data_IF_191408132561
#
_entry.id   IF_191408132561
#
_cell.length_a   1.000
_cell.length_b   1.000
_cell.length_c   1.000
_cell.angle_alpha   90.00
_cell.angle_beta   90.00
_cell.angle_gamma   90.00
#
_symmetry.space_group_name_H-M   'P 1'
#
loop_
_entity.id
_entity.type
_entity.pdbx_description
1 polymer ?
#
# COMPACT_ATOMS: atom_id res chain seq x y z
N UNK A 1 -23.56 3.91 -34.24
CA UNK A 1 -24.34 4.14 -33.55
C UNK A 1 -23.32 3.90 -32.12
N UNK A 2 -23.04 4.69 -31.13
CA UNK A 2 -22.77 5.15 -29.76
C UNK A 2 -23.86 4.05 -29.53
N UNK A 3 -23.80 2.93 -28.67
CA UNK A 3 -25.18 1.57 -27.61
C UNK A 3 -24.97 2.89 -26.56
N UNK A 4 -25.91 3.51 -26.18
CA UNK A 4 -25.83 4.19 -25.10
C UNK A 4 -25.73 2.89 -23.51
N UNK A 5 -25.06 2.97 -22.82
CA UNK A 5 -24.60 1.39 -21.58
C UNK A 5 -25.56 1.91 -20.61
N UNK A 6 -25.73 0.55 -20.53
CA UNK A 6 -27.13 0.63 -19.74
C UNK A 6 -27.27 0.88 -18.13
N UNK A 7 -28.50 1.29 -17.83
CA UNK A 7 -28.59 2.03 -16.01
C UNK A 7 -28.22 0.94 -15.48
N UNK A 8 -27.94 -0.85 -15.77
CA UNK A 8 -27.46 -1.88 -14.94
C UNK A 8 -25.84 -1.47 -14.89
N UNK A 9 -25.28 -1.28 -15.82
CA UNK A 9 -23.88 -1.21 -16.16
C UNK A 9 -23.53 -0.25 -15.17
N UNK A 10 -23.88 0.96 -15.45
CA UNK A 10 -23.70 2.24 -14.60
C UNK A 10 -23.65 1.81 -13.02
N UNK A 11 -25.00 0.95 -12.66
CA UNK A 11 -24.80 0.31 -11.38
C UNK A 11 -23.72 -0.43 -10.66
N UNK A 12 -23.61 -1.47 -11.66
CA UNK A 12 -22.35 -1.96 -11.43
C UNK A 12 -20.86 -1.62 -11.47
N UNK A 13 -20.66 -0.34 -11.89
CA UNK A 13 -19.53 0.18 -12.06
C UNK A 13 -19.59 0.94 -11.10
N UNK A 14 -20.19 1.67 -10.29
CA UNK A 14 -20.96 2.68 -9.78
C UNK A 14 -20.42 1.75 -7.93
N UNK A 15 -20.95 0.18 -7.80
CA UNK A 15 -21.21 -0.72 -6.93
C UNK A 15 -19.51 -1.43 -6.59
N UNK A 16 -18.89 -1.48 -7.96
CA UNK A 16 -17.21 -2.10 -8.30
C UNK A 16 -16.80 -0.88 -7.74
N UNK A 17 -16.42 0.28 -8.11
CA UNK A 17 -15.44 1.46 -7.88
C UNK A 17 -15.85 1.24 -6.16
N UNK A 18 -16.89 1.85 -5.45
CA UNK A 18 -17.24 1.92 -4.18
C UNK A 18 -16.76 0.68 -3.62
N UNK A 19 -16.44 -0.60 -3.62
CA UNK A 19 -16.14 -1.32 -2.47
C UNK A 19 -14.70 -1.29 -3.10
N UNK A 20 -14.05 -1.11 -3.98
CA UNK A 20 -12.48 -1.41 -4.71
C UNK A 20 -11.79 0.20 -4.03
N UNK A 21 -12.84 1.45 -3.45
CA UNK A 21 -12.11 2.53 -3.37
C UNK A 21 -12.13 2.20 -1.58
N UNK A 22 -13.01 1.09 -0.94
CA UNK A 22 -13.43 1.19 0.85
C UNK A 22 -12.20 -0.04 1.19
N UNK A 23 -11.66 -0.80 0.34
CA UNK A 23 -11.07 -1.71 0.53
C UNK A 23 -9.60 -1.16 0.93
N UNK A 24 -9.40 0.11 0.31
CA UNK A 24 -8.19 0.80 0.69
C UNK A 24 -6.89 0.51 -0.46
N UNK A 25 -6.36 -0.19 -1.14
CA UNK A 25 -5.52 -0.96 -1.71
C UNK A 25 -4.94 -0.89 -3.22
N UNK A 26 -5.70 -0.16 -3.80
CA UNK A 26 -5.09 -0.18 -5.22
C UNK A 26 -5.55 1.68 -5.58
N UNK A 27 -4.61 2.56 -6.01
CA UNK A 27 -4.65 4.07 -6.93
C UNK A 27 -6.12 3.94 -7.20
N UNK A 28 -6.29 5.67 -7.64
CA UNK A 28 -7.79 6.05 -8.94
C UNK A 28 -7.08 5.33 -10.24
N UNK A 29 -6.30 5.17 -10.95
CA UNK A 29 -6.19 4.88 -12.20
C UNK A 29 -6.55 3.48 -11.96
N UNK A 30 -5.71 2.40 -10.91
CA UNK A 30 -5.80 0.92 -11.56
C UNK A 30 -7.51 1.05 -11.20
N UNK A 31 -7.69 1.39 -9.93
CA UNK A 31 -9.49 1.27 -10.13
C UNK A 31 -10.03 1.46 -11.24
N UNK A 32 -10.01 1.99 -11.82
CA UNK A 32 -10.59 2.70 -12.93
C UNK A 32 -9.72 0.96 -14.26
N UNK A 33 -8.91 1.15 -14.22
CA UNK A 33 -8.38 -0.38 -15.08
C UNK A 33 -9.35 -1.26 -14.87
N UNK A 34 -9.00 -1.55 -13.41
CA UNK A 34 -10.25 -2.86 -12.65
C UNK A 34 -11.25 -2.66 -13.17
N UNK A 35 -12.09 -1.83 -13.11
CA UNK A 35 -13.79 -1.56 -13.63
C UNK A 35 -14.15 -1.63 -14.83
N UNK A 36 -13.07 -1.34 -15.97
CA UNK A 36 -13.28 -1.86 -17.11
C UNK A 36 -12.80 -3.47 -17.39
N UNK A 37 -11.72 -4.13 -16.96
CA UNK A 37 -11.81 -5.02 -17.01
C UNK A 37 -12.96 -6.42 -16.32
N UNK A 38 -13.44 -5.94 -14.68
CA UNK A 38 -14.46 -6.34 -14.59
C UNK A 38 -16.05 -6.03 -15.56
N UNK A 39 -16.28 -5.21 -15.97
CA UNK A 39 -17.40 -4.83 -17.31
C UNK A 39 -16.92 -5.30 -18.11
N UNK A 40 -16.06 -6.46 -18.32
CA UNK A 40 -15.37 -6.67 -20.05
C UNK A 40 -16.33 -7.28 -20.87
N UNK A 41 -17.09 -7.02 -21.89
CA UNK A 41 -18.33 -7.58 -22.39
C UNK A 41 -19.28 -7.05 -22.56
N UNK A 42 -19.76 -6.01 -21.50
CA UNK A 42 -20.66 -5.43 -21.24
C UNK A 42 -20.99 -3.72 -22.18
N UNK A 43 -19.65 -3.18 -22.84
CA UNK A 43 -19.84 -2.51 -23.58
C UNK A 43 -18.31 -2.37 -24.41
N UNK A 44 -18.55 -0.80 -25.07
CA UNK A 44 -17.25 -0.23 -25.55
C UNK A 44 -15.99 -0.20 -24.59
N UNK A 45 -14.83 -0.42 -24.20
CA UNK A 45 -13.77 -0.01 -23.70
C UNK A 45 -13.39 1.34 -23.17
N UNK A 46 -13.59 1.72 -24.20
CA UNK A 46 -13.26 3.61 -24.21
C UNK A 46 -14.64 3.64 -23.23
N UNK A 47 -15.97 4.04 -23.79
CA UNK A 47 -17.05 4.19 -23.27
C UNK A 47 -16.78 4.00 -21.94
N UNK A 48 -16.54 2.20 -21.34
CA UNK A 48 -16.41 1.99 -20.39
C UNK A 48 -15.82 2.53 -19.12
N UNK A 49 -14.54 2.97 -19.87
CA UNK A 49 -13.48 3.92 -19.36
C UNK A 49 -13.74 4.95 -18.82
N UNK A 50 -14.60 5.75 -19.80
CA UNK A 50 -15.08 7.48 -19.61
C UNK A 50 -16.04 7.12 -18.57
N UNK A 51 -16.63 6.14 -18.40
CA UNK A 51 -17.48 5.63 -17.35
C UNK A 51 -16.60 5.70 -15.91
N UNK A 52 -15.90 5.13 -15.53
CA UNK A 52 -15.09 4.76 -14.80
C UNK A 52 -14.79 5.87 -14.20
N UNK A 53 -14.13 6.47 -15.03
CA UNK A 53 -13.42 7.83 -14.73
C UNK A 53 -14.82 9.17 -14.01
N UNK A 54 -15.66 8.56 -14.89
CA UNK A 54 -16.69 9.94 -14.13
C UNK A 54 -17.07 9.04 -12.77
N UNK A 55 -17.18 8.24 -12.72
CA UNK A 55 -17.61 7.71 -11.20
C UNK A 55 -16.79 7.58 -10.15
N UNK A 56 -15.70 7.47 -10.52
CA UNK A 56 -14.55 7.05 -9.46
C UNK A 56 -13.85 8.26 -8.70
N UNK A 57 -14.06 9.50 -8.94
CA UNK A 57 -13.85 10.48 -8.49
C UNK A 57 -14.75 11.22 -7.59
N UNK A 58 -16.18 10.95 -7.16
CA UNK A 58 -16.91 11.56 -6.08
C UNK A 58 -17.08 9.98 -5.57
N UNK A 59 -16.48 9.39 -5.71
CA UNK A 59 -16.24 7.51 -4.46
C UNK A 59 -15.19 8.48 -3.62
N UNK A 60 -14.01 8.55 -3.77
CA UNK A 60 -13.13 8.69 -3.33
C UNK A 60 -13.37 10.54 -2.29
N UNK A 61 -14.21 11.19 -3.08
CA UNK A 61 -14.29 12.14 -2.35
C UNK A 61 -15.22 11.95 -0.87
N UNK A 62 -16.13 11.06 -1.34
CA UNK A 62 -17.25 10.41 0.09
C UNK A 62 -16.37 9.77 0.83
N UNK A 63 -15.22 8.76 0.70
CA UNK A 63 -14.66 7.91 1.20
C UNK A 63 -13.56 9.14 2.40
N UNK A 64 -13.07 9.84 1.58
CA UNK A 64 -11.91 10.76 2.09
C UNK A 64 -12.56 11.49 3.19
N UNK A 65 -13.78 12.20 2.78
CA UNK A 65 -14.86 12.96 3.76
C UNK A 65 -15.21 11.67 5.21
N UNK A 66 -15.41 10.88 4.75
CA UNK A 66 -16.39 10.08 5.60
C UNK A 66 -14.42 9.41 6.79
N UNK A 67 -13.52 9.23 6.09
CA UNK A 67 -12.27 8.91 7.01
C UNK A 67 -11.59 9.94 7.67
N UNK A 68 -11.98 11.02 7.44
CA UNK A 68 -11.59 12.48 8.45
C UNK A 68 -12.62 11.98 9.65
N UNK A 69 -13.70 11.31 9.72
CA UNK A 69 -14.11 11.19 10.78
C UNK A 69 -14.20 10.01 11.81
N UNK A 70 -12.95 8.66 11.07
CA UNK A 70 -13.23 7.82 11.84
C UNK A 70 -12.08 8.30 12.82
N UNK A 71 -12.13 7.50 13.87
CA UNK A 71 -11.13 6.75 15.18
C UNK A 71 -9.77 6.90 14.61
N UNK A 72 -9.03 7.69 15.60
CA UNK A 72 -7.26 7.78 15.17
C UNK A 72 -7.42 5.67 15.20
N UNK A 73 -7.23 5.10 15.74
CA UNK A 73 -7.34 3.82 15.53
C UNK A 73 -9.17 3.10 15.67
N UNK A 74 -8.73 2.06 14.06
CA UNK A 74 -10.02 1.75 13.85
C UNK A 74 -10.24 0.27 13.78
N UNK A 75 -11.05 -0.60 13.81
CA UNK A 75 -11.47 -2.12 13.38
C UNK A 75 -10.33 -2.58 12.85
N UNK A 76 -10.23 -2.16 11.56
CA UNK A 76 -9.25 -2.84 10.69
C UNK A 76 -7.29 -2.20 11.06
N UNK A 77 -7.47 -1.18 11.36
CA UNK A 77 -6.05 -1.37 12.49
C UNK A 77 -6.06 -2.14 13.58
N UNK A 78 -6.95 -2.45 14.15
CA UNK A 78 -6.82 -3.67 15.58
C UNK A 78 -6.77 -5.00 14.43
N UNK A 79 -7.10 -5.30 13.51
CA UNK A 79 -7.15 -6.10 13.05
C UNK A 79 -5.60 -6.81 11.84
N UNK A 80 -5.36 -5.31 11.69
CA UNK A 80 -3.65 -5.45 11.44
C UNK A 80 -2.98 -6.07 12.52
N UNK A 81 -3.23 -5.37 13.63
CA UNK A 81 -2.27 -6.06 14.96
C UNK A 81 -2.68 -7.43 15.67
N UNK A 82 -3.60 -7.40 15.19
CA UNK A 82 -3.77 -9.28 15.16
C UNK A 82 -3.12 -10.28 14.78
N UNK A 83 -3.36 -9.70 13.35
CA UNK A 83 -2.23 -10.74 11.89
C UNK A 83 -0.48 -9.96 12.42
N UNK A 84 -0.41 -9.18 12.72
CA UNK A 84 0.81 -9.12 12.73
C UNK A 84 1.32 -9.80 14.22
N UNK A 85 0.54 -9.90 15.35
CA UNK A 85 0.91 -10.72 16.36
C UNK A 85 1.18 -12.16 15.99
N UNK A 86 -0.19 -12.35 15.32
CA UNK A 86 -0.02 -14.32 14.89
C UNK A 86 1.43 -14.34 13.86
N UNK A 87 1.75 -13.80 13.26
CA UNK A 87 2.90 -13.84 12.15
C UNK A 87 3.72 -13.86 12.85
N UNK A 88 4.24 -12.85 14.01
CA UNK A 88 5.04 -13.09 15.14
C UNK A 88 5.24 -14.28 15.99
N UNK A 89 3.91 -14.82 16.34
CA UNK A 89 3.79 -16.13 17.24
C UNK A 89 3.85 -17.29 16.12
N UNK A 90 4.49 -17.20 15.30
CA UNK A 90 4.86 -18.59 14.14
C UNK A 90 4.23 -19.02 13.30
N UNK A 91 2.30 -17.90 13.50
CA UNK A 91 1.88 -18.77 11.87
C UNK A 91 1.67 -17.65 10.85
N UNK A 92 1.56 -17.65 9.82
CA UNK A 92 1.40 -17.28 8.69
C UNK A 92 0.14 -16.40 8.62
N UNK A 93 0.20 -15.09 9.01
CA UNK A 93 -0.74 -14.04 9.02
C UNK A 93 -1.15 -13.48 7.88
N UNK A 94 -2.27 -13.49 6.56
CA UNK A 94 -2.13 -12.60 5.42
C UNK A 94 -3.50 -12.12 5.00
N UNK A 95 -3.50 -10.79 5.28
CA UNK A 95 -4.58 -9.63 5.13
C UNK A 95 -4.75 -9.54 3.19
N UNK A 96 -6.33 -10.32 3.42
CA UNK A 96 -6.73 -10.14 1.86
C UNK A 96 -5.22 -10.61 0.60
N UNK A 97 -5.28 -12.41 1.33
CA UNK A 97 -4.63 -13.18 0.51
C UNK A 97 -5.19 -13.70 -0.60
N UNK A 98 -4.78 -13.52 -1.95
CA UNK A 98 -5.26 -14.73 -2.89
C UNK A 98 -7.43 -14.09 -3.23
N UNK A 99 -7.18 -14.37 -4.34
CA UNK A 99 -9.05 -13.76 -5.07
C UNK A 99 -10.16 -14.90 -3.98
N UNK A 100 -9.57 -16.06 -3.74
CA UNK A 100 -10.81 -16.66 -3.15
C UNK A 100 -10.02 -17.56 -2.18
N UNK A 101 -10.95 -18.43 -1.67
CA UNK A 101 -10.26 -19.60 -0.12
C UNK A 101 -9.88 -20.56 -1.06
N UNK A 102 -10.24 -21.02 -2.00
CA UNK A 102 -9.49 -22.44 -2.68
C UNK A 102 -7.81 -21.97 -3.34
N UNK A 103 -8.06 -20.88 -3.70
CA UNK A 103 -6.27 -19.98 -4.24
C UNK A 103 -5.88 -20.02 -2.41
N UNK A 104 -6.31 -19.52 -2.00
CA UNK A 104 -5.32 -18.95 -0.84
C UNK A 104 -4.75 -20.43 0.37
N UNK A 105 -5.85 -21.44 0.32
CA UNK A 105 -5.38 -22.31 0.73
C UNK A 105 -4.25 -23.46 -0.14
N UNK A 106 -4.16 -23.50 -1.46
CA UNK A 106 -3.32 -23.82 -2.23
C UNK A 106 -2.13 -22.65 -2.53
N UNK A 107 -2.04 -21.50 -2.08
CA UNK A 107 -1.02 -20.66 -2.20
C UNK A 107 0.15 -20.81 -0.87
N UNK A 108 -1.02 -20.36 0.45
CA UNK A 108 -0.52 -19.83 1.87
C UNK A 108 0.85 -20.85 1.99
N UNK A 109 0.65 -22.27 1.70
CA UNK A 109 2.18 -23.26 1.99
C UNK A 109 3.36 -22.41 1.93
N UNK A 110 3.41 -21.41 0.58
CA UNK A 110 4.86 -21.04 -0.32
C UNK A 110 4.73 -19.99 0.52
N UNK A 111 4.05 -19.13 1.61
CA UNK A 111 4.80 -18.66 2.39
C UNK A 111 5.59 -18.93 3.33
N UNK A 112 5.54 -19.77 3.96
CA UNK A 112 6.21 -20.80 5.28
C UNK A 112 7.61 -21.78 4.11
N UNK A 113 8.56 -20.76 4.56
CA UNK A 113 10.26 -21.23 3.57
C UNK A 113 10.89 -21.48 4.80
N UNK A 114 12.04 -22.49 4.10
CA UNK A 114 13.16 -22.91 4.99
C UNK A 114 13.39 -21.99 5.91
N UNK A 115 13.85 -20.42 5.35
CA UNK A 115 14.23 -19.78 6.70
C UNK A 115 13.26 -18.96 7.09
N UNK A 116 12.11 -19.39 7.03
CA UNK A 116 11.33 -18.55 7.98
C UNK A 116 10.13 -19.54 8.10
N UNK A 117 10.44 -20.99 8.72
CA UNK A 117 9.16 -21.54 8.66
C UNK A 117 7.68 -21.32 9.98
N UNK A 118 6.76 -22.11 9.61
CA UNK A 118 5.53 -21.50 10.13
C UNK A 118 4.92 -22.63 10.77
N UNK A 119 3.99 -23.06 11.72
CA UNK A 119 2.73 -24.56 11.93
C UNK A 119 1.77 -24.17 11.78
N UNK A 120 1.16 -23.33 10.60
CA UNK A 120 0.35 -22.93 10.39
C UNK A 120 -0.08 -21.46 9.90
N UNK A 121 -1.28 -21.45 9.89
CA UNK A 121 -1.46 -19.99 8.99
C UNK A 121 -3.28 -19.32 9.10
N UNK A 122 -3.05 -18.28 8.95
CA UNK A 122 -4.56 -17.67 9.04
C UNK A 122 -4.36 -16.57 7.37
N UNK A 123 -5.46 -16.94 7.31
CA UNK A 123 -6.15 -15.33 6.24
C UNK A 123 -7.31 -15.44 6.15
N UNK A 124 -7.34 -14.01 5.72
CA UNK A 124 -8.96 -13.42 4.11
C UNK A 124 -8.29 -13.60 3.03
N UNK A 125 -9.45 -13.45 2.33
CA UNK A 125 -8.58 -13.31 0.86
C UNK A 125 -9.85 -12.27 0.22
N UNK A 126 -9.71 -11.69 -0.86
CA UNK A 126 -10.65 -10.70 -1.49
C UNK A 126 -11.72 -10.54 -1.34
N UNK A 127 -12.34 -12.11 -1.71
CA UNK A 127 -14.12 -11.43 -1.83
C UNK A 127 -14.50 -11.87 -0.37
N UNK A 128 -13.89 -11.98 0.69
CA UNK A 128 -14.20 -11.75 2.28
C UNK A 128 -14.13 -10.21 2.55
N UNK A 129 -12.89 -9.60 2.01
CA UNK A 129 -12.87 -8.30 2.01
C UNK A 129 -13.55 -7.44 1.85
N UNK A 130 -14.26 -7.64 0.01
CA UNK A 130 -15.16 -6.91 -0.30
C UNK A 130 -16.41 -6.99 0.10
N UNK A 131 -16.81 -7.92 0.64
CA UNK A 131 -18.18 -8.27 1.88
C UNK A 131 -17.86 -7.68 3.10
N UNK A 132 -16.73 -7.62 3.83
CA UNK A 132 -16.33 -6.65 4.98
C UNK A 132 -16.65 -5.43 4.54
N UNK A 133 -16.16 -4.66 3.04
CA UNK A 133 -16.19 -3.50 2.60
C UNK A 133 -17.06 -2.88 2.42
N UNK A 134 -18.13 -4.11 2.22
CA UNK A 134 -19.91 -3.55 1.87
C UNK A 134 -20.47 -3.58 2.91
N UNK A 135 -20.34 -4.08 3.99
CA UNK A 135 -20.61 -3.81 5.30
C UNK A 135 -21.04 -5.12 5.69
N UNK A 136 -20.76 -6.37 4.84
CA UNK A 136 -21.29 -7.33 5.94
C UNK A 136 -19.84 -8.09 6.70
N UNK A 137 -19.57 -9.23 6.95
CA UNK A 137 -18.82 -9.70 7.57
C UNK A 137 -17.86 -10.65 7.14
N UNK A 138 -16.43 -10.08 8.43
CA UNK A 138 -15.42 -11.16 7.69
C UNK A 138 -15.03 -12.49 8.08
N UNK A 139 -14.50 -13.28 7.59
CA UNK A 139 -14.07 -14.57 7.49
C UNK A 139 -13.06 -14.61 7.60
N UNK A 140 -12.44 -15.32 8.35
CA UNK A 140 -10.99 -15.79 8.45
C UNK A 140 -10.90 -17.38 8.12
N UNK A 141 -9.75 -17.55 7.24
CA UNK A 141 -9.59 -19.22 7.24
C UNK A 141 -8.07 -19.17 7.93
N UNK A 142 -8.08 -20.90 8.19
CA UNK A 142 -6.89 -21.19 9.15
C UNK A 142 -6.89 -22.55 9.19
N UNK A 143 -5.79 -22.89 9.79
CA UNK A 143 -4.77 -24.12 9.78
C UNK A 143 -3.99 -24.56 10.23
N UNK A 144 -2.92 -25.76 10.66
CA UNK A 144 -1.81 -26.23 10.75
C UNK A 144 -1.68 -26.42 9.34
N UNK A 145 -0.17 -26.39 8.99
CA UNK A 145 0.46 -27.21 8.28
C UNK A 145 0.85 -28.58 8.17
N UNK A 146 0.75 -29.09 9.57
CA UNK A 146 0.70 -30.43 9.90
C UNK A 146 -0.83 -30.95 10.21
N UNK A 147 -1.21 -31.63 9.08
CA UNK A 147 -2.91 -31.82 9.48
C UNK A 147 -3.13 -33.05 10.93
N UNK A 148 -2.09 -33.59 11.38
CA UNK A 148 -2.23 -34.62 12.60
C UNK A 148 -2.68 -33.42 13.64
N UNK A 149 -2.10 -32.22 13.37
CA UNK A 149 -2.33 -31.19 14.27
C UNK A 149 -3.50 -30.64 14.79
N UNK A 150 -3.43 -30.28 16.15
CA UNK A 150 -4.86 -29.98 16.80
C UNK A 150 -5.59 -28.75 15.99
N UNK A 151 -6.06 -28.48 14.79
CA UNK A 151 -6.75 -27.79 14.55
C UNK A 151 -7.79 -27.16 14.85
N UNK A 152 -8.37 -27.56 15.83
CA UNK A 152 -9.09 -26.75 16.54
C UNK A 152 -8.17 -25.80 17.70
N UNK A 153 -7.37 -25.81 18.26
CA UNK A 153 -6.41 -25.42 18.82
C UNK A 153 -6.02 -24.00 18.28
N UNK A 154 -5.48 -24.22 17.59
CA UNK A 154 -4.97 -23.08 16.16
C UNK A 154 -6.11 -22.36 15.60
N UNK A 155 -7.62 -22.70 15.97
CA UNK A 155 -8.41 -21.51 15.77
C UNK A 155 -8.58 -21.00 17.21
N UNK A 156 -8.38 -21.57 18.21
CA UNK A 156 -8.57 -20.79 19.74
C UNK A 156 -8.22 -20.03 19.69
N UNK A 157 -5.93 -19.91 19.09
CA UNK A 157 -5.12 -19.14 19.22
C UNK A 157 -6.03 -17.72 18.45
N UNK A 158 -5.87 -18.19 17.02
CA UNK A 158 -6.40 -17.03 16.33
C UNK A 158 -7.41 -15.86 16.96
N UNK A 159 -8.96 -16.80 17.53
CA UNK A 159 -9.73 -15.93 18.23
C UNK A 159 -8.95 -15.46 19.51
N UNK A 160 -8.02 -15.83 20.09
CA UNK A 160 -7.60 -15.16 21.23
C UNK A 160 -6.49 -13.85 20.91
N UNK A 161 -5.96 -13.78 19.68
CA UNK A 161 -4.93 -12.74 18.98
C UNK A 161 -6.25 -12.11 18.67
N UNK A 162 -6.95 -12.05 17.80
CA UNK A 162 -8.19 -11.19 17.55
C UNK A 162 -8.88 -10.51 19.04
N UNK A 163 -9.30 -11.36 19.42
CA UNK A 163 -10.51 -10.45 20.90
C UNK A 163 -9.33 -10.11 21.90
N UNK A 164 -8.01 -10.21 21.99
CA UNK A 164 -6.94 -9.18 22.21
C UNK A 164 -7.19 -8.26 22.11
N UNK A 165 -6.93 -7.44 20.65
CA UNK A 165 -7.62 -6.55 19.80
C UNK A 165 -8.87 -6.10 20.06
N UNK A 166 -9.35 -6.51 20.64
CA UNK A 166 -11.03 -5.99 21.35
C UNK A 166 -12.02 -6.20 19.91
N UNK A 167 -11.55 -7.27 19.41
CA UNK A 167 -12.16 -6.88 17.90
C UNK A 167 -13.53 -8.93 18.59
N UNK A 168 -14.75 -8.41 18.12
CA UNK A 168 -15.97 -9.46 18.49
C UNK A 168 -15.58 -10.80 17.45
N UNK A 169 -15.98 -11.62 18.05
CA UNK A 169 -15.62 -13.19 16.83
C UNK A 169 -16.29 -13.95 17.44
N UNK A 170 -17.42 -14.89 16.54
CA UNK A 170 -18.22 -15.93 16.83
C UNK A 170 -17.47 -16.86 15.74
N UNK A 171 -17.08 -17.70 16.64
CA UNK A 171 -16.93 -19.27 16.52
C UNK A 171 -17.31 -20.19 17.52
N UNK A 172 -17.65 -21.20 16.79
CA UNK A 172 -17.86 -22.44 17.24
C UNK A 172 -16.89 -23.44 17.88
N UNK A 173 -15.70 -23.36 18.09
CA UNK A 173 -14.83 -24.14 18.47
C UNK A 173 -14.25 -25.43 17.39
N UNK A 174 -15.11 -25.37 16.37
CA UNK A 174 -14.95 -26.71 15.10
C UNK A 174 -14.00 -26.09 14.29
N UNK A 175 -12.98 -27.07 14.12
CA UNK A 175 -12.04 -26.98 13.02
C UNK A 175 -12.89 -26.72 11.43
N UNK A 176 -13.56 -27.31 11.46
CA UNK A 176 -14.58 -27.02 10.71
C UNK A 176 -15.24 -25.57 9.97
N UNK A 177 -15.49 -24.74 10.95
CA UNK A 177 -15.58 -23.96 10.63
C UNK A 177 -14.73 -22.73 10.25
N UNK A 178 -15.03 -21.53 9.71
CA UNK A 178 -14.20 -20.12 9.55
C UNK A 178 -14.04 -19.13 10.63
N UNK A 179 -13.33 -18.57 10.79
CA UNK A 179 -13.60 -17.55 12.35
C UNK A 179 -14.48 -16.70 11.74
N UNK A 180 -15.90 -16.25 12.11
CA UNK A 180 -16.04 -15.00 11.73
C UNK A 180 -15.78 -13.68 12.74
N UNK A 181 -15.86 -12.58 12.17
CA UNK A 181 -15.11 -11.29 13.04
C UNK A 181 -16.04 -10.48 12.30
N UNK A 182 -16.63 -9.73 13.26
CA UNK A 182 -17.69 -8.53 13.32
C UNK A 182 -17.09 -7.44 13.22
N UNK A 183 -16.39 -6.67 12.39
CA UNK A 183 -15.56 -5.19 12.94
C UNK A 183 -16.41 -4.79 11.75
N UNK A 184 -15.93 -2.84 11.67
CA UNK A 184 -16.59 -1.89 10.73
C UNK A 184 -15.47 -1.77 9.85
N UNK A 185 -15.62 -2.01 8.77
CA UNK A 185 -14.49 -1.60 8.05
C UNK A 185 -14.15 -0.72 7.53
N UNK A 186 -12.74 -0.14 7.45
CA UNK A 186 -12.50 1.40 7.80
C UNK A 186 -10.79 1.30 7.46
N UNK A 187 -10.58 1.17 6.16
CA UNK A 187 -9.12 1.18 5.79
C UNK A 187 -8.87 2.64 4.91
N UNK A 188 -7.83 3.52 5.65
CA UNK A 188 -7.44 4.62 5.41
C UNK A 188 -6.40 4.80 4.06
N UNK A 189 -6.48 5.70 3.57
CA UNK A 189 -6.25 6.13 2.18
C UNK A 189 -5.14 7.62 2.63
N UNK A 190 -3.90 7.58 1.92
CA UNK A 190 -2.96 8.56 2.10
C UNK A 190 -2.29 8.36 0.80
N UNK A 191 -1.57 9.58 0.93
CA UNK A 191 -0.70 10.00 -0.63
C UNK A 191 -0.82 9.79 -2.18
N UNK A 192 -0.19 8.26 -2.24
CA UNK A 192 -0.99 7.24 -3.54
C UNK A 192 -2.30 7.01 -3.75
N UNK A 193 -2.08 6.26 -2.82
CA UNK A 193 -3.78 5.33 -2.37
C UNK A 193 -4.77 6.59 -2.14
N UNK A 194 -4.83 8.07 -1.77
CA UNK A 194 -5.87 8.79 -1.53
C UNK A 194 -5.58 9.83 -2.76
N UNK A 195 -4.76 9.75 -4.04
CA UNK A 195 -4.66 10.76 -5.00
C UNK A 195 -6.00 10.53 -5.65
N UNK A 196 -6.78 11.11 -6.55
CA UNK A 196 -7.56 11.14 -7.53
C UNK A 196 -7.77 12.07 -8.54
N UNK A 197 -8.11 12.10 -9.42
CA UNK A 197 -8.73 13.13 -10.26
C UNK A 197 -10.53 13.52 -10.35
N UNK A 198 -10.79 14.86 -9.77
CA UNK A 198 -12.18 14.94 -10.01
C UNK A 198 -12.78 15.24 -11.71
N UNK A 199 -12.21 15.01 -12.46
CA UNK A 199 -12.63 14.65 -13.59
C UNK A 199 -11.43 14.64 -14.67
N UNK A 200 -11.48 14.31 -16.11
CA UNK A 200 -10.65 14.59 -16.84
C UNK A 200 -10.21 15.65 -17.69
N UNK A 201 -9.33 16.08 -18.43
CA UNK A 201 -9.19 17.57 -18.63
C UNK A 201 -10.03 17.22 -20.56
N UNK A 202 -10.19 16.26 -21.17
CA UNK A 202 -10.63 15.64 -22.32
C UNK A 202 -9.40 15.69 -23.40
N UNK A 203 -8.63 15.62 -22.88
CA UNK A 203 -7.02 16.28 -23.95
C UNK A 203 -5.88 14.81 -23.45
N UNK A 204 -5.65 13.95 -24.56
CA UNK A 204 -4.90 13.34 -24.14
C UNK A 204 -3.29 13.57 -24.85
N UNK A 205 -2.60 12.78 -23.93
CA UNK A 205 -1.14 13.38 -24.59
C UNK A 205 -0.26 12.09 -24.37
N UNK A 206 0.61 11.97 -25.56
CA UNK A 206 1.46 10.77 -25.34
C UNK A 206 1.94 10.33 -24.42
N UNK A 207 2.39 9.42 -24.01
CA UNK A 207 3.27 9.28 -22.61
C UNK A 207 4.58 7.84 -23.24
N UNK A 208 5.65 7.80 -23.00
CA UNK A 208 6.77 7.31 -23.14
C UNK A 208 7.64 7.03 -22.07
N UNK A 209 7.97 5.61 -21.63
CA UNK A 209 9.10 5.37 -19.88
C UNK A 209 10.65 5.71 -21.45
N UNK A 210 11.55 6.77 -21.40
CA UNK A 210 12.63 6.62 -21.83
C UNK A 210 13.13 5.83 -20.72
N UNK A 211 13.68 6.07 -19.43
CA UNK A 211 14.78 5.57 -18.44
C UNK A 211 14.10 4.59 -17.26
N UNK A 212 14.03 3.77 -17.07
CA UNK A 212 13.86 3.04 -16.18
C UNK A 212 12.71 1.88 -16.30
N UNK A 213 11.79 1.63 -15.66
CA UNK A 213 10.59 0.49 -15.48
C UNK A 213 9.44 1.36 -15.19
N UNK A 214 8.22 1.19 -15.71
CA UNK A 214 7.30 1.70 -15.47
C UNK A 214 6.40 1.22 -16.91
N UNK A 215 5.02 1.14 -16.41
CA UNK A 215 4.26 0.23 -17.63
C UNK A 215 3.02 1.17 -17.93
N UNK A 216 3.25 1.70 -18.89
CA UNK A 216 2.24 2.80 -19.52
C UNK A 216 1.59 2.47 -20.58
N UNK A 217 0.03 2.80 -20.32
CA UNK A 217 -0.13 2.94 -21.59
C UNK A 217 0.11 4.04 -23.04
N UNK A 218 -0.05 4.14 -23.79
CA UNK A 218 0.60 5.07 -25.13
C UNK A 218 0.42 6.14 -24.81
N UNK A 219 -0.68 6.58 -24.65
CA UNK A 219 -1.46 7.77 -24.30
C UNK A 219 -2.45 7.84 -22.90
N UNK A 220 -2.63 8.91 -22.47
CA UNK A 220 -3.79 9.22 -21.32
C UNK A 220 -3.98 10.94 -21.12
N UNK A 221 -5.02 10.88 -20.74
CA UNK A 221 -5.43 12.16 -20.54
C UNK A 221 -4.34 13.04 -19.67
N UNK A 222 -4.01 14.43 -19.77
CA UNK A 222 -3.21 14.86 -19.28
C UNK A 222 -3.29 15.34 -17.99
N UNK A 223 -4.63 15.48 -17.74
CA UNK A 223 -5.03 15.55 -15.99
C UNK A 223 -4.62 14.32 -14.90
N UNK A 224 -4.51 12.96 -15.47
CA UNK A 224 -4.09 11.92 -14.68
C UNK A 224 -2.87 11.18 -15.06
N UNK A 225 -2.27 12.13 -16.23
CA UNK A 225 -0.69 12.45 -16.18
C UNK A 225 -0.15 13.12 -14.96
N UNK A 226 -0.58 14.52 -14.91
CA UNK A 226 0.11 15.31 -14.04
C UNK A 226 -0.45 15.03 -12.63
N UNK A 227 -2.00 14.85 -12.33
CA UNK A 227 -2.03 14.37 -10.97
C UNK A 227 -1.98 12.92 -10.08
N UNK A 228 -1.62 12.29 -11.69
CA UNK A 228 -1.58 10.73 -10.62
C UNK A 228 -0.26 10.06 -11.16
N UNK A 229 0.39 10.39 -12.28
CA UNK A 229 1.79 9.42 -12.73
C UNK A 229 2.40 10.23 -12.11
N UNK A 230 2.76 11.50 -12.48
CA UNK A 230 3.99 12.27 -12.60
C UNK A 230 4.25 12.58 -10.77
N UNK A 231 2.92 13.16 -9.93
CA UNK A 231 3.36 13.28 -8.89
C UNK A 231 4.53 12.09 -8.10
N UNK A 232 4.30 10.68 -8.74
CA UNK A 232 4.54 9.28 -8.00
C UNK A 232 6.21 9.03 -8.92
N UNK A 233 6.26 9.33 -9.86
CA UNK A 233 7.26 8.79 -10.59
C UNK A 233 8.27 8.30 -9.38
N UNK A 234 8.57 6.43 -10.00
CA UNK A 234 9.77 6.35 -9.29
C UNK A 234 11.25 6.79 -9.19
N UNK A 235 11.69 6.81 -8.52
CA UNK A 235 13.20 7.36 -8.86
C UNK A 235 14.07 6.69 -9.83
N UNK A 236 14.81 7.50 -10.88
CA UNK A 236 15.50 7.04 -11.64
C UNK A 236 14.53 6.17 -12.93
N UNK A 237 13.30 6.28 -13.02
CA UNK A 237 12.16 6.46 -14.01
C UNK A 237 12.10 8.04 -14.94
N UNK A 238 12.28 8.15 -16.55
CA UNK A 238 12.09 9.03 -16.98
C UNK A 238 10.50 8.83 -17.67
N UNK A 239 10.11 9.82 -17.96
CA UNK A 239 8.78 9.93 -18.72
C UNK A 239 8.82 11.13 -19.46
N UNK A 240 8.79 11.00 -20.97
CA UNK A 240 8.49 11.42 -22.03
C UNK A 240 7.03 11.56 -22.25
N UNK A 241 6.39 12.97 -22.21
CA UNK A 241 5.12 13.84 -22.03
C UNK A 241 5.12 14.48 -23.18
N UNK A 242 4.21 14.03 -24.33
CA UNK A 242 4.35 14.88 -25.38
C UNK A 242 5.95 14.70 -26.03
N UNK A 243 6.43 16.60 -25.77
CA UNK A 243 7.28 16.55 -26.33
C UNK A 243 8.87 16.60 -25.28
N UNK A 244 8.42 16.60 -24.11
CA UNK A 244 9.16 16.98 -22.80
C UNK A 244 9.20 15.77 -22.03
N UNK A 245 11.22 15.42 -21.79
CA UNK A 245 11.32 14.26 -20.89
C UNK A 245 11.01 14.86 -19.09
N UNK A 246 10.55 13.82 -18.73
CA UNK A 246 10.51 14.61 -17.11
C UNK A 246 10.74 13.56 -16.28
N UNK A 247 11.76 13.77 -15.24
CA UNK A 247 11.64 12.66 -13.93
C UNK A 247 11.57 13.59 -12.61
N UNK A 248 11.64 12.80 -11.62
CA UNK A 248 11.30 13.28 -10.45
C UNK A 248 12.23 13.52 -9.84
N UNK A 249 12.49 14.79 -9.33
CA UNK A 249 13.43 14.55 -7.58
C UNK A 249 13.06 15.09 -6.56
N UNK A 250 13.17 14.01 -5.56
CA UNK A 250 12.46 14.05 -4.38
C UNK A 250 10.88 14.99 -4.77
N UNK A 251 10.52 16.03 -4.34
CA UNK A 251 9.51 16.60 -4.07
C UNK A 251 8.88 17.64 -5.67
N UNK A 252 10.27 17.07 -6.34
CA UNK A 252 10.49 18.48 -7.78
C UNK A 252 10.09 17.17 -9.22
N UNK A 253 9.34 18.03 -10.14
CA UNK A 253 9.54 17.37 -11.35
C UNK A 253 10.22 18.12 -12.08
N UNK A 254 11.71 17.67 -12.96
CA UNK A 254 12.39 18.06 -13.55
C UNK A 254 12.64 17.88 -15.08
N UNK A 255 13.01 18.87 -15.93
CA UNK A 255 12.27 18.59 -17.43
C UNK A 255 13.89 18.48 -18.44
N UNK A 256 13.84 17.69 -19.39
CA UNK A 256 15.21 17.88 -20.24
C UNK A 256 15.90 19.29 -20.47
N UNK A 257 15.15 20.04 -20.71
CA UNK A 257 14.99 21.37 -20.58
C UNK A 257 15.67 22.45 -20.02
N UNK A 258 15.89 21.63 -18.22
CA UNK A 258 16.03 22.46 -17.47
C UNK A 258 15.25 22.81 -16.57
N UNK A 259 13.87 23.19 -16.87
CA UNK A 259 12.97 23.55 -16.24
C UNK A 259 12.46 22.28 -14.58
N UNK A 260 11.99 23.51 -13.58
CA UNK A 260 11.76 22.32 -12.38
C UNK A 260 10.57 22.91 -11.71
N UNK A 261 9.48 22.24 -11.31
CA UNK A 261 8.20 22.86 -10.59
C UNK A 261 8.23 21.38 -9.84
N UNK A 262 7.09 21.78 -8.73
CA UNK A 262 6.78 21.30 -7.88
C UNK A 262 6.19 19.64 -8.07
N UNK A 263 6.15 18.44 -7.60
CA UNK A 263 5.37 17.32 -8.02
C UNK A 263 3.92 17.22 -8.08
N UNK A 264 3.21 18.11 -8.33
CA UNK A 264 1.50 18.60 -8.33
C UNK A 264 1.64 19.42 -9.40
N UNK A 265 2.81 20.36 -9.72
CA UNK A 265 2.67 21.28 -10.65
C UNK A 265 2.88 21.25 -12.38
N UNK A 266 2.95 19.73 -12.67
CA UNK A 266 3.23 19.18 -14.04
C UNK A 266 2.54 19.74 -15.26
N UNK A 267 1.29 20.00 -15.25
CA UNK A 267 0.81 20.52 -15.75
C UNK A 267 1.41 21.89 -16.34
N UNK A 268 1.62 22.22 -15.46
CA UNK A 268 2.67 24.08 -15.60
C UNK A 268 4.08 23.75 -16.30
N UNK A 269 4.80 22.58 -16.10
CA UNK A 269 5.80 22.29 -16.73
C UNK A 269 5.77 21.81 -18.25
N UNK A 270 4.47 21.35 -18.65
CA UNK A 270 4.11 20.34 -19.63
C UNK A 270 3.56 22.27 -20.93
N UNK A 271 3.39 22.60 -20.14
CA UNK A 271 2.64 24.01 -20.89
C UNK A 271 3.29 24.75 -21.04
N UNK A 272 4.93 24.76 -20.65
CA UNK A 272 6.13 25.97 -20.69
C UNK A 272 5.85 26.99 -19.58
N UNK A 273 4.91 26.93 -18.53
CA UNK A 273 5.01 28.09 -17.95
C UNK A 273 6.42 27.68 -16.66
N UNK A 274 7.17 29.23 -16.38
CA UNK A 274 7.43 29.33 -15.24
C UNK A 274 6.81 28.83 -13.81
N UNK A 275 7.58 28.37 -12.98
CA UNK A 275 7.19 27.99 -12.06
C UNK A 275 7.98 27.92 -11.14
N UNK A 276 8.48 27.60 -9.93
CA UNK A 276 9.41 27.70 -8.75
C UNK A 276 9.07 26.50 -8.03
N UNK A 277 9.28 25.26 -8.27
CA UNK A 277 8.64 24.25 -6.76
C UNK A 277 8.99 24.94 -5.62
N UNK A 278 7.71 24.86 -4.92
CA UNK A 278 7.82 25.17 -3.55
C UNK A 278 8.24 23.66 -2.53
N UNK A 279 8.77 24.08 -1.44
CA UNK A 279 8.63 23.35 -0.34
C UNK A 279 8.04 22.27 -0.28
N UNK A 280 8.05 20.54 0.05
CA UNK A 280 7.29 20.13 0.61
C UNK A 280 7.72 18.96 2.05
N UNK A 281 8.01 19.69 2.90
CA UNK A 281 8.62 19.06 3.94
C UNK A 281 7.55 17.70 4.87
N UNK A 282 8.48 16.43 5.07
CA UNK A 282 7.83 15.59 5.27
C UNK A 282 7.43 14.75 4.34
N UNK A 283 7.98 14.91 3.07
CA UNK A 283 8.23 13.54 2.14
C UNK A 283 9.19 13.09 2.09
N UNK A 284 9.39 11.43 1.87
CA UNK A 284 10.54 10.97 2.35
C UNK A 284 10.28 9.48 0.88
N UNK A 285 11.34 9.56 0.58
CA UNK A 285 11.87 8.63 -0.76
C UNK A 285 11.97 7.43 -0.05
N UNK A 286 11.32 6.19 -0.47
CA UNK A 286 11.01 4.76 0.49
C UNK A 286 10.88 3.79 -0.16
N UNK A 287 11.97 2.81 -0.18
CA UNK A 287 11.81 1.53 -0.67
C UNK A 287 11.64 0.61 0.42
N UNK A 288 10.71 -0.23 0.21
CA UNK A 288 10.77 -1.47 0.81
C UNK A 288 10.27 -3.00 0.01
N UNK A 289 10.37 -4.31 0.73
CA UNK A 289 9.62 -5.36 0.03
C UNK A 289 9.19 -6.28 1.29
N UNK A 290 8.31 -6.90 0.83
CA UNK A 290 7.67 -7.78 2.18
C UNK A 290 7.87 -9.34 1.41
N UNK A 291 8.70 -10.00 2.27
CA UNK A 291 8.72 -11.41 1.80
C UNK A 291 7.94 -12.17 2.57
N UNK A 292 7.87 -13.38 2.18
CA UNK A 292 8.57 -14.05 0.84
C UNK A 292 7.70 -13.51 -0.37
N UNK A 293 6.53 -13.39 0.01
CA UNK A 293 5.64 -12.63 -1.18
C UNK A 293 5.17 -11.60 -0.79
N UNK A 294 4.87 -10.52 -1.82
CA UNK A 294 4.29 -9.79 -1.43
C UNK A 294 4.23 -8.35 -1.96
N UNK A 295 3.78 -7.13 -1.63
CA UNK A 295 4.23 -5.46 -2.21
C UNK A 295 5.77 -5.53 -2.41
N UNK A 296 6.19 -5.46 -2.98
CA UNK A 296 7.72 -4.49 -3.21
C UNK A 296 7.19 -3.15 -4.11
N UNK A 297 8.25 -2.65 -3.09
CA UNK A 297 9.01 -1.00 -3.89
C UNK A 297 10.85 -1.16 -4.09
N UNK A 298 10.82 -1.67 -5.04
CA UNK A 298 12.57 -1.36 -5.34
C UNK A 298 13.02 -0.35 -5.77
N UNK A 299 11.71 0.66 -6.73
CA UNK A 299 12.45 1.72 -7.02
C UNK A 299 11.88 2.50 -6.05
N UNK A 300 13.10 3.68 -5.56
CA UNK A 300 12.47 4.63 -4.72
C UNK A 300 11.26 5.87 -4.76
N UNK A 301 10.12 5.47 -3.64
CA UNK A 301 9.01 6.82 -4.30
C UNK A 301 8.80 7.45 -3.22
N UNK A 302 7.90 8.69 -3.67
CA UNK A 302 7.89 9.55 -2.49
C UNK A 302 6.84 9.09 -1.69
N UNK A 303 6.60 9.22 -0.29
CA UNK A 303 5.70 8.90 0.53
C UNK A 303 5.89 10.01 1.81
N UNK A 304 4.50 10.44 1.51
CA UNK A 304 4.11 11.11 3.15
C UNK A 304 4.05 10.46 3.89
N UNK A 305 4.37 10.78 5.20
CA UNK A 305 4.47 9.60 6.64
C UNK A 305 3.24 8.83 6.56
N UNK A 306 1.80 9.10 6.93
CA UNK A 306 0.97 8.30 7.18
C UNK A 306 0.75 7.31 6.18
N UNK A 307 1.22 7.17 4.65
CA UNK A 307 1.50 6.15 3.64
C UNK A 307 2.71 5.28 4.30
N UNK A 308 4.04 6.11 4.72
CA UNK A 308 4.85 5.11 5.21
C UNK A 308 4.62 4.58 6.34
N UNK A 309 4.06 4.99 6.99
CA UNK A 309 3.35 4.61 8.77
C UNK A 309 2.25 3.04 8.45
N UNK A 310 1.98 3.40 7.24
CA UNK A 310 0.66 1.66 7.07
C UNK A 310 2.06 0.34 6.88
N UNK A 311 2.61 1.32 5.82
CA UNK A 311 3.53 -0.33 5.17
C UNK A 311 4.57 -0.77 6.41
N UNK A 312 4.93 0.45 6.85
CA UNK A 312 5.86 -0.37 7.99
C UNK A 312 4.79 -1.06 9.29
N UNK A 313 3.64 -0.84 9.24
CA UNK A 313 2.64 -1.81 10.49
C UNK A 313 2.38 -2.82 9.52
N UNK A 314 2.57 -3.15 8.43
CA UNK A 314 1.93 -4.96 7.66
C UNK A 314 3.55 -5.18 7.29
N UNK A 315 4.33 -4.51 7.13
CA UNK A 315 5.70 -5.64 7.13
C UNK A 315 5.52 -6.93 7.65
N UNK A 316 5.42 -7.68 6.82
CA UNK A 316 5.27 -9.45 7.61
C UNK A 316 6.83 -9.60 8.81
N UNK A 317 6.51 -9.78 10.20
CA UNK A 317 7.49 -10.16 11.17
C UNK A 317 8.09 -11.50 11.05
N UNK A 318 8.02 -12.41 10.72
CA UNK A 318 8.79 -13.25 10.59
C UNK A 318 9.70 -13.80 9.90
N UNK A 319 9.37 -12.84 8.43
CA UNK A 319 10.26 -12.80 7.60
C UNK A 319 11.47 -12.20 7.09
N UNK A 320 12.04 -11.78 6.50
CA UNK A 320 13.80 -10.73 6.45
C UNK A 320 12.85 -9.38 5.63
N UNK A 321 11.53 -9.42 5.86
CA UNK A 321 11.06 -8.08 4.88
C UNK A 321 11.66 -6.61 5.61
N UNK A 322 11.78 -5.74 4.73
CA UNK A 322 12.26 -4.31 4.94
C UNK A 322 12.31 -3.17 4.41
N UNK A 323 12.70 -2.04 4.97
CA UNK A 323 12.08 -0.97 4.31
C UNK A 323 13.02 0.35 4.80
N UNK A 324 13.85 1.29 3.89
CA UNK A 324 14.36 1.81 4.34
C UNK A 324 13.82 3.05 3.84
N UNK A 325 13.71 4.74 4.66
CA UNK A 325 13.42 5.89 4.19
C UNK A 325 14.41 6.49 3.95
N UNK A 326 14.37 7.61 2.71
CA UNK A 326 15.47 8.68 2.35
C UNK A 326 15.25 10.20 2.66
N UNK A 327 15.49 10.92 3.52
CA UNK A 327 14.83 13.05 3.91
C UNK A 327 15.50 13.10 2.48
N UNK A 328 15.24 14.66 2.87
CA UNK A 328 15.21 15.12 1.20
C UNK A 328 17.20 15.74 1.63
N UNK A 329 17.27 15.59 2.92
CA UNK A 329 18.87 15.83 3.11
C UNK A 329 19.81 15.13 3.09
N UNK A 330 18.97 13.75 2.59
CA UNK A 330 20.16 12.27 2.92
C UNK A 330 19.85 11.81 3.78
N UNK A 331 19.25 11.86 5.00
CA UNK A 331 19.27 11.39 5.97
C UNK A 331 18.19 10.27 5.94
N UNK A 332 19.02 8.76 6.94
CA UNK A 332 18.21 7.25 6.61
C UNK A 332 17.65 6.89 7.49
N UNK A 333 16.70 6.00 7.34
CA UNK A 333 16.11 5.52 8.64
C UNK A 333 15.83 4.01 7.90
N UNK A 334 16.59 2.98 8.22
CA UNK A 334 16.33 1.61 7.54
C UNK A 334 15.55 0.69 8.60
N UNK A 335 14.87 -0.44 8.20
CA UNK A 335 14.58 -1.59 9.16
C UNK A 335 14.79 -2.91 8.31
N UNK A 336 14.75 -3.89 8.89
CA UNK A 336 14.52 -5.23 8.64
C UNK A 336 14.03 -6.29 10.26
N UNK A 337 13.34 -6.86 9.49
CA UNK A 337 13.05 -7.93 10.65
C UNK A 337 14.32 -9.48 10.34
N UNK A 338 14.43 -9.47 11.59
CA UNK A 338 15.57 -10.51 12.03
C UNK A 338 15.06 -11.67 13.14
N UNK A 339 14.83 -12.89 12.56
CA UNK A 339 14.38 -13.76 13.49
C UNK A 339 13.47 -13.41 14.49
N UNK A 340 12.57 -13.17 13.41
CA UNK A 340 10.77 -12.34 14.57
C UNK A 340 11.32 -10.68 15.27
N UNK A 341 12.47 -9.95 15.52
CA UNK A 341 13.07 -9.01 15.49
C UNK A 341 13.00 -7.85 14.60
N UNK A 342 12.53 -6.35 14.62
CA UNK A 342 13.02 -5.47 14.19
C UNK A 342 13.74 -4.82 14.42
N UNK A 343 15.02 -4.97 13.48
CA UNK A 343 16.23 -4.58 13.44
C UNK A 343 16.56 -2.78 12.93
N UNK A 344 15.93 -1.97 13.66
CA UNK A 344 15.87 -0.29 13.13
C UNK A 344 17.57 0.18 12.78
N UNK A 345 17.84 0.76 12.47
CA UNK A 345 19.18 1.31 12.09
C UNK A 345 19.34 2.13 11.37
N UNK A 346 20.61 3.73 11.13
CA UNK A 346 20.93 3.63 10.39
C UNK A 346 22.05 3.86 9.76
N UNK A 347 22.41 3.73 8.45
CA UNK A 347 23.27 3.42 7.84
C UNK A 347 24.71 4.43 8.06
N UNK A 348 25.85 4.28 7.82
CA UNK A 348 27.05 5.16 7.89
C UNK A 348 28.09 4.12 6.88
N UNK A 349 28.05 4.62 5.64
CA UNK A 349 28.45 4.11 4.08
C UNK A 349 29.87 4.44 4.37
N UNK A 350 30.40 5.40 4.59
CA UNK A 350 32.00 5.82 4.57
C UNK A 350 32.57 5.34 5.90
N UNK A 351 32.24 4.59 6.77
CA UNK A 351 32.38 3.94 7.83
C UNK A 351 33.18 2.51 8.07
N UNK A 352 31.79 2.29 7.34
CA UNK A 352 31.54 0.37 7.05
C UNK A 352 31.14 0.36 7.91
N UNK A 353 29.95 0.82 8.82
CA UNK A 353 28.72 0.51 9.54
C UNK A 353 27.64 0.67 9.97
N UNK A 354 26.74 0.60 10.67
CA UNK A 354 25.51 1.02 11.08
C UNK A 354 25.20 1.10 12.52
N UNK A 355 24.44 2.10 13.14
CA UNK A 355 23.98 2.37 14.51
C UNK A 355 22.64 2.08 14.62
N UNK A 356 21.82 1.08 15.53
CA UNK A 356 20.61 0.65 15.40
C UNK A 356 20.38 -0.47 16.53
N UNK A 357 19.19 -0.63 16.72
CA UNK A 357 19.05 -1.75 17.40
C UNK A 357 17.76 -2.74 17.28
N UNK A 358 17.18 -3.33 17.85
CA UNK A 358 16.20 -4.04 17.68
C UNK A 358 15.03 -3.06 18.58
N UNK A 359 14.13 -3.12 17.71
CA UNK A 359 13.34 -1.91 18.11
C UNK A 359 11.74 -2.65 18.48
N UNK A 360 10.80 -1.43 19.03
CA UNK A 360 9.69 -2.06 19.27
C UNK A 360 8.89 -1.13 18.13
N UNK A 361 7.73 -1.76 17.19
CA UNK A 361 6.89 -0.66 16.76
C UNK A 361 7.07 0.72 16.62
N UNK A 362 6.93 0.87 18.14
CA UNK A 362 6.19 2.38 18.53
C UNK A 362 8.10 3.44 18.05
N UNK A 363 8.51 2.67 18.32
CA UNK A 363 9.61 2.90 18.22
C UNK A 363 10.56 3.51 16.98
N UNK A 364 9.93 2.33 15.90
CA UNK A 364 10.52 2.56 14.63
C UNK A 364 9.35 3.96 13.82
N UNK A 365 8.44 3.67 14.15
CA UNK A 365 7.28 4.70 13.86
C UNK A 365 7.91 6.12 14.48
N UNK A 366 8.60 6.30 15.54
CA UNK A 366 8.89 7.86 16.32
C UNK A 366 9.87 8.11 15.52
N UNK A 367 11.08 7.03 15.17
CA UNK A 367 11.97 7.31 14.12
C UNK A 367 12.03 7.87 12.71
N UNK A 368 10.80 7.43 12.06
CA UNK A 368 10.24 7.73 11.00
C UNK A 368 9.58 8.77 10.84
N UNK A 369 8.59 9.34 11.87
CA UNK A 369 8.07 10.87 12.59
C UNK A 369 9.08 11.91 12.32
N UNK A 370 10.50 11.62 13.12
CA UNK A 370 11.27 12.62 13.97
C UNK A 370 12.06 13.13 12.33
N UNK A 371 12.20 11.63 11.10
CA UNK A 371 13.00 11.92 9.88
C UNK A 371 12.14 12.66 9.26
N UNK A 372 10.52 12.40 8.98
CA UNK A 372 9.50 13.47 8.03
C UNK A 372 9.42 15.16 8.29
N UNK A 373 9.20 15.07 9.83
CA UNK A 373 8.60 16.00 10.53
C UNK A 373 10.23 17.02 10.32
N UNK A 374 11.36 16.21 11.30
CA UNK A 374 12.49 17.43 11.65
C UNK A 374 13.58 17.05 10.55
N UNK A 375 13.81 16.53 9.29
CA UNK A 375 14.31 16.39 7.90
C UNK A 375 16.07 15.81 8.89
N UNK A 376 15.74 14.98 10.02
CA UNK A 376 16.55 14.52 11.14
C UNK A 376 16.89 13.27 11.20
N UNK A 377 17.63 12.72 11.65
CA UNK A 377 18.31 10.82 11.83
C UNK A 377 18.30 10.81 13.43
N UNK A 378 17.55 10.80 14.48
CA UNK A 378 17.28 10.20 15.90
C UNK A 378 17.52 9.31 16.14
N UNK A 379 17.78 8.26 15.53
CA UNK A 379 18.22 6.64 16.58
C UNK A 379 19.28 6.67 17.41
N UNK A 380 20.23 7.38 17.32
CA UNK A 380 21.31 7.71 18.61
C UNK A 380 20.48 7.86 19.58
N UNK A 381 19.80 8.36 19.60
CA UNK A 381 18.75 9.07 21.20
C UNK A 381 18.03 8.00 21.91
N UNK A 382 17.88 6.81 21.05
CA UNK A 382 17.19 5.86 21.59
C UNK A 382 18.16 4.57 22.57
N UNK A 383 17.67 4.61 23.48
CA UNK A 383 18.29 3.71 24.85
C UNK A 383 18.79 2.15 23.99
N UNK A 384 20.17 2.05 24.49
CA UNK A 384 20.38 0.58 23.99
C UNK A 384 21.09 0.22 22.66
N UNK A 385 21.27 1.51 21.35
CA UNK A 385 22.26 1.55 20.30
C UNK A 385 23.39 0.55 20.46
N UNK A 386 23.74 0.40 19.16
CA UNK A 386 24.75 -0.81 18.89
C UNK A 386 24.95 0.02 17.98
N UNK A 387 26.76 0.03 17.57
CA UNK A 387 27.19 0.19 16.45
C UNK A 387 27.31 -1.27 15.77
N UNK A 388 26.94 -1.53 14.28
CA UNK A 388 27.78 -3.05 14.25
C UNK A 388 28.34 -2.08 12.74
N UNK A 389 29.83 -2.99 12.81
CA UNK A 389 30.70 -2.83 11.49
C UNK A 389 30.45 -4.18 10.24
N UNK A 390 30.23 -3.88 9.29
CA UNK A 390 30.20 -4.28 7.90
C UNK A 390 31.58 -4.54 7.22
N UNK A 391 32.21 -5.84 6.64
CA UNK A 391 33.20 -5.83 6.01
C UNK A 391 32.92 -6.26 4.52
#
# INVERSE_FOLDING_TARGET
MRGMLTHEVETDAAGFIRTQVALGKRDCATIVADTVEFLHGYGDPDELRALAWRLVGPRFAEHLEAQATWPERTDSDRLTDAFRALDAAGIVAREDFACCQNCGVSEIGAEATEAAPARGYVFYHLQDAERAAEGGSLWLAYGLFDPSGDQAAAGAEVVAAVRAQGLHVDWDGSAGQRIHVRLKWARRRAGRLAAYVTGLAGTDVAVEVTKGRLRLPPAMDVAVVTQLLLPWLPEGVRVKVGALVVHREHHRLVSDDGRAVGRFDGLRLIRGEEAVAGEEPGLLDVTYEYLPTGPSEGASRPMVLPELLDVVRRLPTRTDSWLSAISATGGIVQMRYEDGRLWLETPHPDEGAATGKHASLEEAERMLTVLATEDRVAIAELDGVTTQRWH
#
